data_IF_277284611224
#
_entry.id   IF_277284611224
#
_cell.length_a   1.000
_cell.length_b   1.000
_cell.length_c   1.000
_cell.angle_alpha   90.00
_cell.angle_beta   90.00
_cell.angle_gamma   90.00
#
_symmetry.space_group_name_H-M   'P 1'
#
loop_
_entity.id
_entity.type
_entity.pdbx_description
1 polymer ?
#
# COMPACT_ATOMS: atom_id res chain seq x y z
N UNK A 1 47.65 11.42 17.36
CA UNK A 1 46.37 12.12 17.09
C UNK A 1 46.00 12.07 15.42
N UNK A 2 44.67 10.90 15.24
CA UNK A 2 44.08 10.40 14.26
C UNK A 2 43.49 11.86 13.87
N UNK A 3 43.98 11.83 12.59
CA UNK A 3 42.74 13.08 11.70
C UNK A 3 41.50 12.82 11.80
N UNK A 4 41.06 13.63 12.69
CA UNK A 4 39.49 13.68 12.30
C UNK A 4 39.16 14.31 11.04
N UNK A 5 38.65 13.04 9.82
CA UNK A 5 38.34 13.26 8.80
C UNK A 5 36.37 13.37 9.12
N UNK A 6 35.61 14.77 8.84
CA UNK A 6 34.60 14.99 8.86
C UNK A 6 33.65 14.27 8.10
N UNK A 7 32.75 13.61 8.58
CA UNK A 7 31.77 12.70 7.82
C UNK A 7 31.32 13.60 6.39
N UNK A 8 31.39 12.76 5.07
CA UNK A 8 30.64 13.28 4.33
C UNK A 8 29.42 14.30 4.14
N UNK A 9 29.28 15.56 3.23
CA UNK A 9 28.26 16.00 3.50
C UNK A 9 27.27 15.31 3.00
N UNK A 10 25.82 15.41 3.72
CA UNK A 10 25.05 14.53 3.38
C UNK A 10 24.60 15.36 1.97
N UNK A 11 23.18 14.81 1.14
CA UNK A 11 22.77 14.93 0.12
C UNK A 11 21.90 16.05 0.34
N UNK A 12 21.49 17.31 -0.20
CA UNK A 12 20.61 18.40 -0.01
C UNK A 12 19.34 17.68 0.14
N UNK A 13 18.01 17.91 0.79
CA UNK A 13 17.02 17.49 0.77
C UNK A 13 16.55 17.52 -0.28
N UNK A 14 15.46 16.81 -0.43
CA UNK A 14 14.97 16.12 -2.36
C UNK A 14 13.90 17.02 -2.51
N UNK A 15 12.82 17.04 -1.37
CA UNK A 15 11.57 17.72 -1.27
C UNK A 15 11.59 19.58 -0.69
N UNK A 16 10.95 20.71 -1.52
CA UNK A 16 11.44 21.95 -1.11
C UNK A 16 10.68 22.11 0.42
N UNK A 17 11.03 22.58 1.46
CA UNK A 17 10.57 22.61 2.84
C UNK A 17 9.02 23.01 2.99
N UNK A 18 8.32 23.38 1.97
CA UNK A 18 7.03 23.58 2.31
C UNK A 18 6.12 22.49 1.36
N UNK A 19 6.95 21.62 0.79
CA UNK A 19 6.40 20.67 0.08
C UNK A 19 6.41 19.44 0.74
N UNK A 20 7.40 18.92 1.76
CA UNK A 20 8.11 17.80 2.96
C UNK A 20 7.14 18.88 4.17
N UNK A 21 6.77 19.72 4.43
CA UNK A 21 5.74 19.98 5.41
C UNK A 21 4.32 19.30 5.29
N UNK A 22 3.76 19.96 3.73
CA UNK A 22 2.60 19.61 3.33
C UNK A 22 1.90 18.28 3.17
N UNK A 23 3.50 17.33 3.28
CA UNK A 23 3.39 15.90 3.25
C UNK A 23 2.99 15.40 4.59
N UNK A 24 3.92 15.69 5.49
CA UNK A 24 3.97 15.32 6.79
C UNK A 24 2.16 15.67 7.63
N UNK A 25 2.23 16.99 7.22
CA UNK A 25 0.95 17.57 7.57
C UNK A 25 -0.96 17.04 6.93
N UNK A 26 -0.95 16.61 5.96
CA UNK A 26 -1.78 16.11 5.17
C UNK A 26 -1.77 15.02 5.03
N UNK A 27 -0.44 14.06 5.13
CA UNK A 27 -0.48 13.16 4.72
C UNK A 27 0.29 12.66 3.22
N UNK A 28 -0.31 13.94 2.18
CA UNK A 28 -0.24 12.91 0.46
C UNK A 28 0.68 14.86 0.30
N UNK A 29 1.46 14.54 -1.21
CA UNK A 29 1.76 15.58 -2.44
C UNK A 29 2.05 15.30 -3.23
N UNK A 30 1.41 16.17 -4.18
CA UNK A 30 1.88 15.95 -5.41
C UNK A 30 3.45 16.57 -6.31
N UNK A 31 3.80 15.41 -6.98
CA UNK A 31 5.10 15.06 -7.12
C UNK A 31 5.25 15.15 -8.64
N UNK A 32 6.33 15.78 -9.25
CA UNK A 32 7.26 15.58 -10.58
C UNK A 32 8.20 14.73 -10.80
N UNK A 33 7.80 13.67 -11.55
CA UNK A 33 9.21 13.07 -11.31
C UNK A 33 10.03 13.37 -11.99
N UNK A 34 11.45 12.61 -12.03
CA UNK A 34 12.33 12.41 -12.90
C UNK A 34 12.17 12.46 -14.36
N UNK A 35 12.37 12.98 -15.25
CA UNK A 35 12.23 12.48 -16.60
C UNK A 35 12.50 10.64 -16.85
N UNK A 36 13.99 10.23 -16.51
CA UNK A 36 14.16 9.19 -16.37
C UNK A 36 13.10 8.18 -16.02
N UNK A 37 12.81 8.20 -14.98
CA UNK A 37 11.39 7.50 -14.15
C UNK A 37 10.49 8.23 -15.00
N UNK A 38 10.01 8.61 -14.92
CA UNK A 38 8.45 9.29 -16.02
C UNK A 38 8.67 8.51 -17.34
N UNK A 39 9.54 8.38 -17.95
CA UNK A 39 9.66 7.26 -19.15
C UNK A 39 9.68 5.96 -18.59
N UNK A 40 10.31 5.50 -17.63
CA UNK A 40 9.47 4.16 -16.93
C UNK A 40 8.61 3.51 -16.95
N UNK A 41 7.57 4.47 -16.06
CA UNK A 41 6.49 4.28 -15.81
C UNK A 41 5.17 4.22 -17.34
N UNK A 42 5.52 4.68 -18.34
CA UNK A 42 4.80 4.83 -19.69
C UNK A 42 5.27 3.61 -20.28
N UNK A 43 6.40 3.21 -20.20
CA UNK A 43 7.16 1.74 -21.02
C UNK A 43 6.10 0.87 -20.35
N UNK A 44 6.14 0.62 -18.62
CA UNK A 44 5.31 0.18 -18.01
C UNK A 44 4.07 0.25 -18.16
N UNK A 45 3.73 1.28 -18.53
CA UNK A 45 1.71 1.43 -18.69
C UNK A 45 1.72 0.70 -20.04
N UNK A 46 2.64 0.73 -21.02
CA UNK A 46 2.42 0.50 -22.12
C UNK A 46 2.31 -1.62 -22.05
N UNK A 47 3.29 -2.32 -21.47
CA UNK A 47 3.54 -3.30 -21.10
C UNK A 47 2.12 -3.70 -20.53
N UNK A 48 1.92 -2.94 -19.79
CA UNK A 48 0.85 -3.21 -18.32
C UNK A 48 -0.85 -3.41 -19.51
N UNK A 49 -0.90 -2.56 -20.65
CA UNK A 49 -1.83 -2.33 -21.87
C UNK A 49 -1.81 -3.13 -22.61
N UNK A 50 -0.36 -3.98 -23.03
CA UNK A 50 -0.58 -4.76 -23.75
C UNK A 50 -1.03 -6.38 -23.32
N UNK A 51 -0.94 -6.48 -21.49
CA UNK A 51 -1.62 -7.57 -21.00
C UNK A 51 -2.61 -7.58 -20.77
N UNK A 52 -3.27 -6.48 -20.59
CA UNK A 52 -4.50 -6.14 -20.11
C UNK A 52 -5.31 -6.80 -21.69
N UNK A 53 -4.81 -6.42 -22.90
CA UNK A 53 -6.08 -6.10 -23.84
C UNK A 53 -6.22 -7.74 -23.91
N UNK A 54 -5.22 -8.65 -23.49
CA UNK A 54 -5.39 -9.71 -24.16
C UNK A 54 -6.67 -10.58 -23.84
N UNK A 55 -7.08 -11.56 -24.17
CA UNK A 55 -8.74 -12.37 -23.28
C UNK A 55 -8.30 -12.90 -22.07
N UNK A 56 -9.71 -12.94 -21.36
CA UNK A 56 -9.62 -13.32 -20.27
C UNK A 56 -8.77 -14.45 -19.85
N UNK A 57 -9.27 -15.66 -20.71
CA UNK A 57 -8.75 -17.01 -20.86
C UNK A 57 -6.83 -16.98 -20.36
N UNK A 58 -6.47 -15.99 -21.39
CA UNK A 58 -4.84 -16.09 -21.30
C UNK A 58 -4.29 -15.20 -20.10
N UNK A 59 -5.29 -14.51 -19.25
CA UNK A 59 -5.22 -13.68 -18.13
C UNK A 59 -5.04 -15.06 -16.86
N UNK A 60 -6.31 -15.38 -16.76
CA UNK A 60 -6.65 -16.51 -15.73
C UNK A 60 -5.22 -17.06 -15.35
N UNK A 61 -4.57 -17.72 -16.12
CA UNK A 61 -3.22 -18.62 -15.73
C UNK A 61 -2.25 -17.63 -14.40
N UNK A 62 -2.44 -16.68 -14.30
CA UNK A 62 -1.43 -15.67 -13.65
C UNK A 62 -2.59 -15.61 -12.62
N UNK A 63 -3.40 -15.64 -11.86
CA UNK A 63 -4.07 -15.36 -11.19
C UNK A 63 -3.30 -16.19 -9.88
N UNK A 64 -3.56 -16.26 -8.81
CA UNK A 64 -3.69 -16.70 -7.18
C UNK A 64 -3.99 -18.04 -7.71
N UNK A 65 -3.33 -20.05 -6.91
CA UNK A 65 -3.76 -20.33 -6.70
C UNK A 65 -3.04 -21.16 -5.30
N UNK A 66 -4.31 -22.13 -4.84
CA UNK A 66 -3.68 -22.95 -3.75
C UNK A 66 -3.04 -24.11 -4.08
N UNK A 67 -3.22 -24.75 -4.89
CA UNK A 67 -2.58 -25.83 -5.60
C UNK A 67 -2.47 -25.14 -7.21
N UNK A 68 -1.04 -25.64 -7.75
CA UNK A 68 -0.87 -25.36 -9.31
C UNK A 68 -0.90 -26.35 -10.04
N UNK A 69 -2.50 -25.93 -10.36
CA UNK A 69 -2.88 -27.04 -11.78
C UNK A 69 -2.17 -27.22 -12.66
N UNK A 70 -1.94 -28.02 -13.94
CA UNK A 70 -1.38 -27.91 -15.29
C UNK A 70 -1.62 -26.03 -16.15
N UNK A 71 -0.08 -25.58 -16.21
CA UNK A 71 -0.34 -24.43 -16.86
C UNK A 71 -0.85 -23.17 -16.25
N UNK A 72 -0.46 -23.28 -14.82
CA UNK A 72 -0.81 -22.33 -13.82
C UNK A 72 0.41 -21.64 -13.83
N UNK A 73 0.30 -20.27 -13.94
CA UNK A 73 2.08 -19.23 -13.95
C UNK A 73 1.63 -18.61 -12.62
N UNK A 74 0.44 -18.56 -12.01
CA UNK A 74 0.69 -17.35 -10.82
C UNK A 74 0.89 -17.90 -9.91
N UNK A 75 1.08 -17.05 -8.52
CA UNK A 75 1.31 -17.48 -7.41
C UNK A 75 0.80 -18.51 -6.34
N UNK A 76 1.86 -19.57 -5.86
CA UNK A 76 0.98 -20.33 -4.45
C UNK A 76 0.76 -19.75 -3.80
N UNK A 77 -0.08 -19.33 -3.61
CA UNK A 77 -1.36 -18.59 -2.60
C UNK A 77 -2.69 -18.91 -2.36
N UNK A 78 -3.53 -18.69 -1.51
CA UNK A 78 -4.88 -18.18 -1.66
C UNK A 78 -5.61 -17.94 -2.85
N UNK A 79 -6.82 -17.99 -3.49
CA UNK A 79 -7.19 -17.37 -4.45
C UNK A 79 -7.29 -15.75 -4.12
N UNK A 80 -8.30 -15.55 -2.53
CA UNK A 80 -8.27 -14.24 -2.05
C UNK A 80 -7.12 -13.55 -1.93
N UNK A 81 -6.29 -14.18 -2.40
CA UNK A 81 -4.80 -13.34 -1.59
C UNK A 81 -4.57 -12.04 -3.12
N UNK A 82 -5.09 -11.43 -3.05
CA UNK A 82 -4.95 -9.75 -3.77
C UNK A 82 -3.59 -9.10 -3.78
N UNK A 83 -2.89 -9.44 -2.90
CA UNK A 83 -1.27 -9.10 -2.96
C UNK A 83 -0.15 -10.10 -3.84
N UNK A 84 -0.74 -10.61 -4.36
CA UNK A 84 0.01 -11.21 -6.07
C UNK A 84 -0.55 -11.26 -6.95
N UNK A 85 0.27 -11.68 -7.92
CA UNK A 85 -0.54 -12.05 -9.08
C UNK A 85 -1.99 -11.77 -10.40
N UNK A 86 -2.36 -11.87 -10.87
CA UNK A 86 -3.41 -11.17 -11.49
C UNK A 86 -4.83 -10.87 -10.80
N UNK A 87 -5.89 -10.41 -10.41
CA UNK A 87 -7.07 -10.40 -10.37
C UNK A 87 -7.43 -9.77 -10.72
N UNK A 88 -9.21 -10.57 -11.67
CA UNK A 88 -10.22 -9.53 -12.10
C UNK A 88 -11.86 -9.86 -11.58
N UNK A 89 -12.25 -8.39 -11.14
CA UNK A 89 -13.88 -8.00 -10.65
C UNK A 89 -14.12 -7.81 -11.60
N UNK A 90 -15.27 -8.80 -11.90
CA UNK A 90 -15.71 -8.21 -13.03
C UNK A 90 -16.67 -6.80 -12.97
N UNK A 91 -17.06 -6.17 -14.03
CA UNK A 91 -17.70 -4.55 -13.22
C UNK A 91 -17.29 -3.97 -13.05
N UNK A 92 -16.24 -3.75 -12.28
CA UNK A 92 -15.23 -2.85 -11.51
C UNK A 92 -14.05 -2.51 -12.35
N UNK A 93 -12.83 -3.64 -12.00
CA UNK A 93 -10.99 -3.82 -12.71
C UNK A 93 -10.35 -5.10 -12.63
N UNK A 94 -9.77 -4.88 -13.46
CA UNK A 94 -8.19 -5.66 -13.21
C UNK A 94 -7.26 -4.54 -12.81
N UNK A 95 -6.49 -5.55 -12.47
CA UNK A 95 -5.07 -5.37 -11.63
C UNK A 95 -4.60 -7.17 -11.59
N UNK A 96 -3.10 -6.39 -11.83
CA UNK A 96 -1.91 -7.33 -11.62
C UNK A 96 -1.01 -7.08 -10.42
N UNK A 97 -0.55 -8.05 -9.54
CA UNK A 97 -0.25 -7.22 -8.23
C UNK A 97 1.52 -7.91 -8.31
N UNK A 98 2.53 -7.35 -7.99
CA UNK A 98 3.77 -7.76 -8.06
C UNK A 98 4.55 -7.23 -7.13
N UNK A 99 5.26 -7.96 -6.39
CA UNK A 99 5.68 -8.36 -4.97
C UNK A 99 7.33 -8.66 -5.41
N UNK A 100 8.45 -8.88 -4.57
CA UNK A 100 9.75 -8.44 -4.97
C UNK A 100 9.99 -9.33 -5.84
N UNK A 101 10.35 -10.57 -5.77
CA UNK A 101 10.58 -11.92 -6.04
C UNK A 101 10.23 -11.83 -7.74
N UNK A 102 8.84 -11.26 -7.70
CA UNK A 102 8.44 -10.73 -9.33
C UNK A 102 8.51 -12.22 -10.43
N UNK A 103 8.20 -13.39 -9.49
CA UNK A 103 8.30 -14.72 -10.33
C UNK A 103 7.59 -15.01 -10.80
N UNK A 104 6.20 -14.62 -11.07
CA UNK A 104 4.86 -15.08 -11.42
C UNK A 104 4.42 -13.99 -12.37
N UNK A 105 5.55 -13.21 -13.26
CA UNK A 105 4.99 -11.72 -13.94
C UNK A 105 4.61 -12.89 -15.72
N UNK A 106 3.49 -12.16 -16.21
CA UNK A 106 3.58 -12.23 -17.33
C UNK A 106 4.82 -11.84 -18.43
N UNK A 107 5.36 -12.41 -19.93
CA UNK A 107 6.10 -11.83 -20.48
C UNK A 107 6.20 -10.63 -20.97
N UNK A 108 7.31 -9.95 -20.68
CA UNK A 108 7.66 -8.33 -20.79
C UNK A 108 7.18 -7.37 -20.05
N UNK A 109 6.52 -8.28 -18.99
CA UNK A 109 5.84 -7.02 -17.76
C UNK A 109 7.29 -6.80 -16.56
N UNK A 110 8.83 -8.07 -16.83
CA UNK A 110 9.46 -7.97 -15.57
C UNK A 110 10.28 -7.05 -16.39
N UNK A 111 10.45 -6.92 -17.91
CA UNK A 111 11.45 -6.11 -18.12
C UNK A 111 11.05 -4.31 -17.75
N UNK A 112 10.05 -4.05 -17.90
CA UNK A 112 9.26 -3.19 -17.70
C UNK A 112 9.11 -2.90 -16.22
N UNK A 113 9.11 -3.47 -14.99
CA UNK A 113 8.69 -3.08 -14.02
C UNK A 113 10.31 -3.71 -13.06
N UNK A 114 11.10 -4.12 -13.31
CA UNK A 114 12.12 -3.57 -12.57
C UNK A 114 13.11 -2.61 -12.17
N UNK A 115 12.79 -1.79 -13.57
CA UNK A 115 13.90 -0.29 -13.20
C UNK A 115 12.44 0.24 -13.06
N UNK A 116 11.05 0.66 -13.12
CA UNK A 116 10.42 0.94 -11.98
C UNK A 116 10.40 1.25 -11.01
N UNK A 117 10.59 -0.63 -9.94
CA UNK A 117 10.90 -0.84 -9.11
C UNK A 117 11.92 -0.16 -8.04
N UNK A 118 12.90 -0.47 -8.71
CA UNK A 118 14.26 0.08 -8.47
C UNK A 118 13.80 1.69 -8.14
N UNK A 119 14.07 2.63 -9.12
CA UNK A 119 14.20 3.74 -9.15
C UNK A 119 13.07 4.58 -8.37
N UNK A 120 11.71 3.98 -8.04
CA UNK A 120 10.65 4.25 -7.32
C UNK A 120 11.13 3.93 -5.92
N UNK A 121 11.80 2.85 -5.50
CA UNK A 121 12.07 2.56 -4.10
C UNK A 121 13.20 3.52 -3.58
N UNK A 122 13.90 3.94 -4.78
CA UNK A 122 15.09 4.65 -4.11
C UNK A 122 14.30 6.40 -3.65
N UNK A 123 13.72 6.49 -5.05
CA UNK A 123 13.14 8.19 -4.60
C UNK A 123 12.34 8.00 -3.25
N UNK A 124 11.24 6.95 -2.90
CA UNK A 124 10.87 6.94 -2.08
C UNK A 124 11.35 7.12 -0.45
N UNK A 125 12.77 5.88 -0.83
CA UNK A 125 13.92 6.25 0.41
C UNK A 125 14.42 7.45 0.80
N UNK A 126 14.23 8.29 -0.71
CA UNK A 126 14.81 9.46 -0.28
C UNK A 126 14.00 10.80 0.60
N UNK A 127 12.97 10.77 0.08
CA UNK A 127 11.34 10.80 0.93
C UNK A 127 11.61 10.71 2.26
N UNK A 128 11.84 9.75 3.06
CA UNK A 128 11.80 9.34 3.97
C UNK A 128 12.96 9.40 4.64
N UNK A 129 14.11 9.87 4.35
CA UNK A 129 15.25 10.06 5.11
C UNK A 129 15.16 12.16 4.87
N UNK A 130 14.31 12.68 4.07
CA UNK A 130 14.14 14.14 4.32
C UNK A 130 12.89 14.05 5.34
N UNK A 131 11.78 12.92 5.46
CA UNK A 131 10.92 12.76 6.73
C UNK A 131 11.65 13.04 8.04
N UNK A 132 12.74 11.76 7.70
CA UNK A 132 13.68 11.95 9.21
C UNK A 132 13.89 12.75 9.47
N UNK A 133 14.33 13.49 8.55
CA UNK A 133 15.09 15.27 9.62
C UNK A 133 14.17 16.32 9.91
N UNK A 134 12.90 16.06 9.32
CA UNK A 134 11.90 16.82 9.80
C UNK A 134 11.45 16.36 11.07
N UNK A 135 11.66 14.91 11.12
CA UNK A 135 10.94 14.34 12.86
C UNK A 135 12.05 14.64 13.99
N UNK A 136 13.10 14.99 13.20
CA UNK A 136 14.77 15.32 14.56
C UNK A 136 15.25 13.76 14.56
N UNK A 137 14.94 12.67 13.70
CA UNK A 137 15.35 11.59 13.20
C UNK A 137 16.88 11.47 12.78
N UNK A 138 17.47 10.65 12.93
CA UNK A 138 18.96 9.82 12.33
C UNK A 138 18.22 9.92 10.84
N UNK A 139 19.37 10.45 9.82
CA UNK A 139 19.18 10.56 8.50
C UNK A 139 19.23 9.09 7.91
N UNK A 140 19.25 8.15 8.61
CA UNK A 140 19.52 6.53 8.15
C UNK A 140 18.29 5.91 9.32
N UNK A 141 17.54 6.74 9.64
CA UNK A 141 16.39 5.68 10.71
C UNK A 141 15.64 4.86 9.78
N UNK A 142 15.46 4.97 8.65
CA UNK A 142 14.72 3.46 7.97
C UNK A 142 15.47 3.24 7.24
N UNK A 143 17.14 3.03 7.21
CA UNK A 143 17.68 1.96 6.34
C UNK A 143 17.46 0.76 6.86
N UNK A 144 17.24 0.43 8.08
CA UNK A 144 17.02 -0.96 8.51
C UNK A 144 15.42 -1.16 8.42
N UNK A 145 14.47 -0.52 8.17
CA UNK A 145 13.59 -0.46 7.60
C UNK A 145 13.16 -0.91 6.22
N UNK A 146 13.38 -1.08 5.58
CA UNK A 146 13.85 -0.98 4.14
C UNK A 146 14.63 -1.35 3.28
N UNK A 147 15.54 -1.92 4.34
CA UNK A 147 16.56 -2.45 3.85
C UNK A 147 16.34 -4.00 2.41
N UNK A 148 15.22 -4.63 2.82
CA UNK A 148 15.03 -5.84 2.06
C UNK A 148 13.86 -5.19 0.74
N UNK A 149 13.61 -4.12 0.44
CA UNK A 149 12.98 -3.50 -0.17
C UNK A 149 12.87 -2.32 -1.45
N UNK A 150 14.34 -2.20 -1.46
CA UNK A 150 15.09 -0.98 -2.03
C UNK A 150 14.88 -1.54 -4.09
N UNK A 151 15.53 -2.98 -3.63
CA UNK A 151 15.92 -3.72 -5.10
C UNK A 151 14.98 -5.16 -5.92
N UNK A 152 14.43 -4.60 -6.79
CA UNK A 152 13.83 -6.17 -7.35
C UNK A 152 14.50 -7.24 -7.35
N UNK A 153 13.69 -8.51 -6.85
CA UNK A 153 14.11 -9.62 -7.42
C UNK A 153 14.56 -10.37 -8.74
N UNK A 154 15.68 -11.11 -8.71
CA UNK A 154 16.27 -11.56 -9.92
C UNK A 154 14.89 -11.62 -11.33
N UNK A 155 13.44 -12.11 -10.77
CA UNK A 155 12.70 -12.76 -11.44
C UNK A 155 12.77 -14.27 -12.25
N UNK A 156 14.01 -14.86 -11.80
CA UNK A 156 14.05 -16.00 -12.34
C UNK A 156 12.94 -16.96 -10.94
N UNK A 157 12.38 -17.47 -11.92
CA UNK A 157 11.39 -18.73 -11.24
C UNK A 157 12.16 -19.96 -11.47
N UNK A 158 13.15 -20.55 -10.37
CA UNK A 158 13.21 -21.60 -10.27
C UNK A 158 12.51 -22.95 -10.25
N UNK A 159 11.92 -23.61 -11.31
CA UNK A 159 11.31 -24.38 -11.53
C UNK A 159 11.66 -25.10 -10.61
N UNK A 160 10.18 -25.86 -10.11
CA UNK A 160 10.28 -27.14 -9.08
C UNK A 160 10.43 -28.48 -9.37
N UNK A 161 11.37 -28.51 -10.54
CA UNK A 161 12.01 -29.60 -11.44
C UNK A 161 13.41 -29.07 -11.06
N UNK A 162 14.04 -27.24 -11.61
CA UNK A 162 15.55 -27.16 -10.41
C UNK A 162 15.96 -27.59 -9.49
N UNK A 163 14.70 -27.21 -8.35
CA UNK A 163 14.55 -26.58 -7.14
C UNK A 163 14.75 -28.13 -6.96
N UNK A 164 13.95 -29.29 -6.95
CA UNK A 164 14.18 -30.83 -6.94
C UNK A 164 15.93 -31.25 -7.11
N UNK A 165 16.43 -31.23 -8.69
CA UNK A 165 17.62 -31.42 -8.90
C UNK A 165 18.24 -30.60 -7.72
N UNK A 166 18.31 -29.64 -7.11
CA UNK A 166 19.38 -28.87 -6.66
C UNK A 166 19.34 -29.66 -5.28
N UNK A 167 18.18 -30.20 -4.98
CA UNK A 167 17.89 -30.46 -3.56
C UNK A 167 18.29 -32.63 -3.60
N UNK A 168 18.29 -32.92 -4.34
CA UNK A 168 18.51 -34.56 -4.68
C UNK A 168 20.40 -34.40 -4.80
N UNK A 169 20.87 -33.80 -5.57
CA UNK A 169 22.76 -33.74 -5.57
C UNK A 169 23.19 -32.94 -4.11
N UNK A 170 22.01 -32.48 -3.21
CA UNK A 170 22.54 -32.01 -1.69
C UNK A 170 22.42 -33.54 -0.72
N UNK A 171 21.33 -34.57 -0.98
CA UNK A 171 21.46 -35.50 -0.29
C UNK A 171 22.48 -36.72 -0.81
N UNK A 172 22.86 -36.70 -1.54
CA UNK A 172 24.06 -37.78 -2.06
C UNK A 172 25.04 -37.51 -1.20
N UNK A 173 25.52 -36.79 -0.38
CA UNK A 173 26.84 -36.24 0.60
C UNK A 173 26.87 -36.98 2.18
N UNK A 174 26.05 -37.25 2.47
CA UNK A 174 26.13 -37.85 3.81
C UNK A 174 26.20 -39.01 3.24
N UNK A 175 27.94 -39.81 3.50
CA UNK A 175 28.34 -41.08 3.60
C UNK A 175 27.71 -41.68 4.69
N UNK A 176 27.38 -42.69 4.98
CA UNK A 176 27.11 -43.28 6.23
C UNK A 176 28.26 -43.69 6.84
N UNK A 177 28.73 -42.57 7.58
CA UNK A 177 29.65 -43.00 9.09
C UNK A 177 29.18 -43.56 10.15
N UNK A 178 29.14 -44.77 10.14
CA UNK A 178 29.05 -45.46 11.13
C UNK A 178 30.35 -46.07 11.84
N UNK A 179 30.87 -44.72 13.26
CA UNK A 179 32.08 -44.63 13.84
C UNK A 179 31.13 -44.29 15.35
N UNK A 180 31.41 -45.44 16.30
CA UNK A 180 31.42 -45.62 17.42
C UNK A 180 32.96 -44.97 18.12
N UNK A 181 32.90 -43.90 18.25
CA UNK A 181 34.33 -43.53 19.34
C UNK A 181 33.87 -42.88 20.52
N UNK A 182 34.23 -42.96 21.68
CA UNK A 182 34.33 -42.06 22.60
C UNK A 182 35.91 -42.00 23.20
N UNK A 183 35.97 -40.32 23.22
CA UNK A 183 37.48 -40.28 23.18
C UNK A 183 37.52 -38.69 23.32
N UNK A 184 37.83 -38.26 25.05
CA UNK A 184 38.37 -37.08 25.15
C UNK A 184 39.66 -36.83 24.51
N UNK A 185 39.85 -35.57 24.17
CA UNK A 185 41.44 -35.31 24.18
C UNK A 185 41.19 -33.71 23.86
N UNK A 186 42.03 -33.00 24.90
CA UNK A 186 42.33 -31.42 24.62
C UNK A 186 43.17 -31.28 23.21
N UNK A 187 42.84 -30.24 22.37
CA UNK A 187 43.93 -29.51 21.66
C UNK A 187 43.72 -28.45 20.78
N UNK A 188 44.63 -27.47 20.97
CA UNK A 188 44.39 -26.42 19.91
C UNK A 188 44.91 -26.77 18.78
N UNK A 189 43.64 -26.20 17.51
CA UNK A 189 44.09 -26.75 16.38
C UNK A 189 42.99 -25.25 15.43
N UNK A 190 44.01 -24.29 14.43
CA UNK A 190 43.57 -23.55 13.58
C UNK A 190 42.30 -23.81 12.78
N UNK A 191 41.36 -22.41 12.87
CA UNK A 191 40.05 -21.86 12.26
C UNK A 191 40.47 -22.11 10.59
N UNK A 192 40.53 -23.50 10.00
CA UNK A 192 39.87 -23.36 8.80
C UNK A 192 38.64 -22.38 8.42
N UNK A 193 39.10 -21.61 7.24
CA UNK A 193 37.79 -20.85 6.72
C UNK A 193 36.28 -21.76 6.55
N UNK A 194 35.11 -21.61 7.59
CA UNK A 194 34.12 -21.96 7.46
C UNK A 194 33.77 -21.69 5.69
N UNK A 195 33.47 -22.93 4.88
CA UNK A 195 33.06 -22.81 3.33
C UNK A 195 31.50 -22.11 3.58
N UNK A 196 31.72 -21.01 2.71
CA UNK A 196 30.01 -20.46 2.63
C UNK A 196 29.60 -20.98 2.25
N UNK A 197 28.98 -21.43 3.11
CA UNK A 197 27.15 -21.84 2.95
C UNK A 197 26.04 -21.54 2.06
N UNK A 198 25.71 -21.91 1.13
CA UNK A 198 25.09 -21.85 0.13
C UNK A 198 23.71 -20.88 0.56
N UNK A 199 23.46 -19.98 -0.13
CA UNK A 199 22.54 -18.87 0.54
C UNK A 199 21.29 -19.53 0.52
N UNK A 200 21.15 -19.61 1.85
CA UNK A 200 19.28 -19.99 2.77
C UNK A 200 18.37 -19.12 1.75
N UNK A 201 18.07 -20.54 1.23
CA UNK A 201 16.39 -20.37 0.09
C UNK A 201 15.62 -19.25 0.86
N UNK A 202 14.75 -18.51 -0.16
CA UNK A 202 13.71 -17.43 0.37
C UNK A 202 12.13 -18.19 0.17
N UNK A 203 11.40 -18.21 0.93
CA UNK A 203 10.29 -19.00 0.49
C UNK A 203 9.71 -17.69 -0.10
N UNK A 204 8.56 -17.58 -0.75
CA UNK A 204 8.11 -16.64 -1.80
C UNK A 204 6.87 -15.79 -0.34
N UNK A 205 7.22 -16.36 0.77
CA UNK A 205 6.12 -15.53 1.91
C UNK A 205 7.22 -14.67 2.90
N UNK A 206 8.71 -15.03 2.30
CA UNK A 206 9.57 -14.28 2.98
C UNK A 206 10.12 -13.06 2.44
N UNK A 207 9.12 -13.28 0.83
CA UNK A 207 9.18 -11.67 0.62
C UNK A 207 8.94 -10.45 0.93
N UNK A 208 9.48 -9.32 0.89
CA UNK A 208 8.93 -8.35 1.39
C UNK A 208 8.24 -7.31 1.08
N UNK A 209 6.80 -7.17 1.96
CA UNK A 209 5.91 -6.48 1.99
C UNK A 209 5.13 -5.72 0.93
N UNK A 210 6.25 -4.81 0.56
CA UNK A 210 6.59 -3.98 -0.33
C UNK A 210 6.03 -4.40 -1.92
N UNK A 211 5.15 -3.27 -2.64
CA UNK A 211 4.18 -4.05 -3.81
C UNK A 211 4.30 -3.44 -4.80
N UNK A 212 4.44 -3.52 -6.12
CA UNK A 212 3.82 -2.59 -7.13
C UNK A 212 2.12 -3.38 -7.40
N UNK A 213 1.53 -2.13 -8.08
CA UNK A 213 0.14 -2.71 -8.92
C UNK A 213 0.16 -1.96 -9.84
N UNK A 214 -0.66 -3.07 -11.24
CA UNK A 214 -1.03 -2.06 -12.01
C UNK A 214 -2.62 -2.67 -12.30
N UNK A 215 -2.82 -0.83 -12.33
CA UNK A 215 -4.69 -1.47 -12.35
C UNK A 215 -4.93 -1.02 -13.87
N UNK A 216 -5.89 -1.48 -13.90
CA UNK A 216 -7.00 -1.22 -15.37
C UNK A 216 -8.68 -1.18 -14.58
N UNK A 217 -9.29 0.04 -14.90
CA UNK A 217 -10.53 0.11 -14.39
C UNK A 217 -11.70 -0.04 -15.27
N UNK A 218 -12.88 -0.79 -15.56
CA UNK A 218 -13.78 -0.54 -16.68
C UNK A 218 -14.25 0.23 -16.42
N UNK A 219 -14.54 0.45 -17.59
CA UNK A 219 -15.66 2.39 -17.98
C UNK A 219 -16.91 2.11 -16.92
N UNK A 220 -17.02 3.23 -16.24
CA UNK A 220 -18.20 3.18 -15.15
C UNK A 220 -18.17 2.44 -14.16
N UNK A 221 -17.24 1.39 -13.64
CA UNK A 221 -17.26 1.18 -12.59
C UNK A 221 -15.50 1.22 -12.15
N UNK A 222 -15.08 0.31 -10.56
CA UNK A 222 -13.99 0.55 -10.31
C UNK A 222 -13.80 1.61 -9.37
N UNK A 223 -14.50 2.15 -8.51
CA UNK A 223 -14.50 2.84 -7.45
C UNK A 223 -13.76 1.79 -6.06
N UNK A 224 -13.42 2.65 -5.01
CA UNK A 224 -12.61 2.31 -4.13
C UNK A 224 -12.53 2.95 -3.10
N UNK A 225 -13.40 2.35 -2.13
CA UNK A 225 -14.03 3.22 -1.05
C UNK A 225 -12.46 3.73 -0.17
N UNK A 226 -12.88 4.58 0.65
CA UNK A 226 -12.33 5.50 1.66
C UNK A 226 -11.39 3.93 2.38
N UNK A 227 -9.67 4.44 2.45
CA UNK A 227 -9.16 3.50 2.58
C UNK A 227 -7.55 4.62 3.25
N UNK A 228 -6.81 4.37 4.28
CA UNK A 228 -5.50 4.07 4.17
C UNK A 228 -4.53 2.92 3.71
N UNK A 229 -3.47 3.38 2.83
CA UNK A 229 -1.99 2.09 2.86
C UNK A 229 -1.52 1.86 4.23
N UNK A 230 -1.00 0.69 4.04
CA UNK A 230 -0.39 -0.55 5.09
C UNK A 230 0.94 0.50 5.16
N UNK A 231 1.46 0.73 4.26
CA UNK A 231 2.99 0.50 4.13
C UNK A 231 3.16 2.32 5.31
N UNK A 232 4.73 2.09 4.49
CA UNK A 232 5.57 3.90 4.65
C UNK A 232 5.11 4.86 4.16
N UNK A 233 5.29 4.68 2.65
CA UNK A 233 4.95 5.40 1.77
C UNK A 233 4.37 4.59 0.73
N UNK A 234 3.09 5.05 -0.04
CA UNK A 234 2.86 5.06 -1.30
C UNK A 234 2.98 6.39 -2.39
N UNK A 235 3.03 5.58 -3.88
CA UNK A 235 3.18 6.83 -5.42
C UNK A 235 2.15 5.82 -5.81
N UNK A 236 0.93 6.66 -6.19
CA UNK A 236 0.45 6.50 -7.22
C UNK A 236 0.54 7.73 -8.44
N UNK A 237 0.35 6.94 -9.45
CA UNK A 237 0.94 7.48 -10.74
C UNK A 237 -0.61 6.83 -11.60
N UNK A 238 -1.41 8.03 -11.88
CA UNK A 238 -2.54 8.13 -12.28
C UNK A 238 -2.82 8.10 -14.02
N UNK A 239 -3.44 7.56 -15.08
CA UNK A 239 -4.05 8.05 -16.44
C UNK A 239 -5.41 7.83 -16.23
N UNK A 240 -5.95 9.23 -16.24
CA UNK A 240 -7.74 9.38 -15.86
C UNK A 240 -7.77 10.00 -14.67
N UNK A 241 -9.10 10.28 -14.30
CA UNK A 241 -9.42 11.33 -13.36
C UNK A 241 -10.01 10.21 -11.92
N UNK A 242 -10.26 10.41 -10.76
CA UNK A 242 -10.87 9.50 -9.83
C UNK A 242 -10.07 9.34 -9.02
N UNK A 243 -8.42 9.47 -8.38
CA UNK A 243 -8.41 9.28 -7.44
C UNK A 243 -8.56 10.36 -6.55
N UNK A 244 -9.00 10.66 -5.14
CA UNK A 244 -8.82 11.53 -4.45
C UNK A 244 -8.29 11.37 -3.06
N UNK A 245 -7.97 12.43 -2.39
CA UNK A 245 -7.57 12.10 -1.01
C UNK A 245 -8.11 13.51 0.07
N UNK A 246 -8.28 12.75 0.92
CA UNK A 246 -8.71 13.60 1.97
C UNK A 246 -7.80 14.29 2.95
N UNK A 247 -7.59 15.91 2.98
CA UNK A 247 -6.66 16.25 3.56
C UNK A 247 -6.64 16.45 5.00
N UNK A 248 -5.77 15.50 5.63
CA UNK A 248 -5.87 16.09 7.21
C UNK A 248 -5.77 17.18 7.67
N UNK A 249 -6.64 17.87 8.57
CA UNK A 249 -6.76 18.45 9.68
C UNK A 249 -4.96 18.59 10.42
N UNK A 250 -4.38 19.92 10.32
CA UNK A 250 -2.80 20.03 10.76
C UNK A 250 -2.67 19.23 11.95
N UNK A 251 -2.22 18.29 12.32
CA UNK A 251 -1.71 17.79 13.39
C UNK A 251 -1.32 18.60 14.74
N UNK A 252 -1.29 17.98 15.56
CA UNK A 252 -0.65 18.93 17.11
C UNK A 252 0.55 19.36 16.99
N UNK A 253 1.47 18.51 15.97
CA UNK A 253 2.82 19.44 15.75
C UNK A 253 2.71 20.41 14.71
N UNK A 254 1.91 20.99 14.35
CA UNK A 254 2.12 22.50 13.69
C UNK A 254 2.87 23.32 14.46
N UNK A 255 3.73 24.03 14.88
CA UNK A 255 3.73 24.86 15.60
C UNK A 255 2.91 26.22 15.63
N UNK A 256 2.77 25.97 16.84
CA UNK A 256 1.82 27.80 16.66
C UNK A 256 2.43 28.65 15.88
N UNK A 257 1.84 29.11 14.75
CA UNK A 257 2.55 30.34 13.95
C UNK A 257 3.37 31.06 15.17
N UNK A 258 4.37 31.41 14.95
CA UNK A 258 4.77 32.04 16.08
C UNK A 258 4.92 33.75 16.35
N UNK A 259 4.33 33.81 16.77
CA UNK A 259 3.79 35.52 16.92
C UNK A 259 4.60 36.19 16.96
N UNK A 260 6.25 36.25 16.50
CA UNK A 260 7.00 37.44 16.87
C UNK A 260 7.34 38.50 16.13
N UNK A 261 6.53 38.53 15.03
CA UNK A 261 6.34 39.94 14.57
C UNK A 261 5.23 40.60 15.51
N UNK A 262 6.13 41.42 16.35
CA UNK A 262 4.66 42.11 16.70
C UNK A 262 4.26 43.41 16.41
N UNK A 263 4.01 43.25 15.03
CA UNK A 263 2.95 44.46 14.83
C UNK A 263 2.22 44.44 15.15
N UNK A 264 1.00 45.63 15.01
CA UNK A 264 0.18 46.02 15.34
C UNK A 264 -1.65 44.98 15.19
N UNK A 265 -2.31 44.58 16.26
CA UNK A 265 -2.76 43.64 16.13
C UNK A 265 -4.32 44.18 15.19
N UNK A 266 -3.84 43.34 13.74
CA UNK A 266 -4.56 43.80 13.03
C UNK A 266 -5.93 42.58 13.65
N UNK A 267 -7.47 43.02 13.39
CA UNK A 267 -8.54 42.26 13.02
C UNK A 267 -8.22 40.78 13.24
N UNK A 268 -8.50 39.67 14.26
CA UNK A 268 -8.20 38.27 13.85
C UNK A 268 -8.48 38.02 12.51
N UNK A 269 -7.85 37.48 11.54
CA UNK A 269 -8.34 37.41 9.86
C UNK A 269 -9.88 36.60 10.09
N UNK A 270 -10.41 36.68 9.90
CA UNK A 270 -11.70 35.83 8.93
C UNK A 270 -11.57 34.66 8.82
N UNK A 271 -12.29 33.55 9.87
CA UNK A 271 -11.52 32.25 9.49
C UNK A 271 -11.73 32.17 8.31
N UNK A 272 -10.65 31.22 7.67
CA UNK A 272 -10.99 30.81 6.30
C UNK A 272 -11.82 29.94 5.96
N UNK A 273 -12.84 29.38 4.73
CA UNK A 273 -13.15 28.74 4.28
C UNK A 273 -12.71 27.26 4.44
N UNK A 274 -14.22 26.37 5.20
CA UNK A 274 -13.82 25.06 5.41
C UNK A 274 -13.19 24.45 4.17
N UNK A 275 -12.11 23.42 4.51
CA UNK A 275 -11.20 23.19 3.40
C UNK A 275 -12.38 21.96 2.86
N UNK A 276 -12.48 21.54 1.61
CA UNK A 276 -13.29 20.66 0.79
C UNK A 276 -12.94 19.25 1.51
N UNK A 277 -13.74 18.25 1.77
CA UNK A 277 -13.55 17.06 2.33
C UNK A 277 -12.50 15.74 1.69
N UNK A 278 -12.72 16.31 0.56
CA UNK A 278 -11.68 15.63 -0.62
C UNK A 278 -11.41 16.66 -1.99
N UNK A 279 -10.19 16.09 -2.55
CA UNK A 279 -9.68 16.85 -3.18
C UNK A 279 -9.35 15.97 -4.18
N UNK A 280 -9.03 16.45 -5.65
CA UNK A 280 -8.54 15.45 -6.50
C UNK A 280 -7.27 15.71 -6.31
N UNK A 281 -6.32 14.12 -6.30
CA UNK A 281 -5.25 13.90 -6.64
C UNK A 281 -4.66 14.14 -7.34
N UNK A 282 -3.18 15.01 -7.70
CA UNK A 282 -2.38 15.16 -8.16
C UNK A 282 -2.30 13.64 -9.29
N UNK A 283 -2.10 13.65 -10.69
CA UNK A 283 -1.37 12.70 -11.33
C UNK A 283 -0.21 11.85 -10.84
N UNK A 284 0.55 12.57 -10.04
CA UNK A 284 1.56 11.62 -9.59
C UNK A 284 1.57 11.91 -8.26
N UNK A 285 1.08 10.77 -7.08
CA UNK A 285 0.82 11.86 -5.99
C UNK A 285 1.14 10.65 -4.48
N UNK A 286 1.92 11.27 -4.09
CA UNK A 286 2.92 9.97 -3.12
C UNK A 286 1.78 10.44 -1.51
N UNK A 287 1.73 9.31 -0.96
CA UNK A 287 0.72 9.73 0.17
C UNK A 287 1.71 8.67 1.05
N UNK A 288 1.26 8.74 2.46
CA UNK A 288 1.79 8.20 3.64
C UNK A 288 0.99 6.91 4.37
N UNK A 289 1.58 6.03 4.92
CA UNK A 289 1.06 4.72 5.35
C UNK A 289 0.69 4.71 6.45
N UNK A 290 0.48 3.64 7.22
CA UNK A 290 0.00 3.17 8.50
C UNK A 290 1.50 3.19 9.48
N UNK A 291 2.38 2.07 8.59
CA UNK A 291 3.46 1.99 9.54
C UNK A 291 3.88 3.25 9.40
N UNK A 292 4.08 4.13 8.90
CA UNK A 292 4.63 5.52 9.02
C UNK A 292 4.14 6.64 9.75
N UNK A 293 2.90 6.56 9.96
CA UNK A 293 1.97 6.84 11.23
C UNK A 293 2.52 6.59 12.61
N UNK A 294 2.42 4.91 12.46
CA UNK A 294 2.95 4.07 13.75
C UNK A 294 4.37 4.77 14.39
N UNK A 295 5.43 4.14 13.66
CA UNK A 295 6.38 4.62 13.93
C UNK A 295 7.11 6.02 14.32
N UNK A 296 6.29 6.80 13.73
CA UNK A 296 6.57 8.27 13.78
C UNK A 296 5.78 8.75 15.08
N UNK A 297 5.05 7.74 15.62
CA UNK A 297 4.41 7.91 17.33
C UNK A 297 3.01 8.76 16.30
N UNK A 298 2.21 8.65 15.50
CA UNK A 298 1.30 9.63 15.10
C UNK A 298 1.42 11.01 14.76
N UNK A 299 2.77 11.26 14.75
CA UNK A 299 3.52 12.89 14.60
C UNK A 299 3.29 12.78 12.81
N UNK A 300 3.07 11.97 12.00
CA UNK A 300 2.57 11.95 10.48
C UNK A 300 1.04 11.48 10.58
N UNK A 301 0.37 12.12 10.06
CA UNK A 301 -0.83 11.41 9.93
C UNK A 301 -0.67 10.46 8.26
N UNK A 302 -1.44 9.03 8.21
CA UNK A 302 -1.63 8.65 7.32
C UNK A 302 -2.59 8.71 6.47
N UNK A 303 -2.29 9.22 4.70
CA UNK A 303 -3.11 9.47 3.84
C UNK A 303 -4.52 8.64 3.77
N UNK A 304 -5.93 9.84 3.90
CA UNK A 304 -7.01 8.70 3.54
C UNK A 304 -7.32 9.22 2.22
N UNK A 305 -7.41 8.22 1.67
CA UNK A 305 -7.40 8.00 -0.11
C UNK A 305 -8.96 7.32 -0.47
N UNK A 306 -9.62 7.96 -1.96
CA UNK A 306 -10.39 6.88 -2.44
C UNK A 306 -10.29 6.70 -3.64
N UNK A 307 -10.88 6.07 -5.09
CA UNK A 307 -10.82 6.17 -6.36
C UNK A 307 -12.48 6.31 -6.61
N UNK A 308 -13.55 7.70 -7.22
CA UNK A 308 -14.46 7.65 -7.42
C UNK A 308 -14.65 7.27 -8.60
N UNK A 309 -15.93 6.83 -9.44
CA UNK A 309 -16.48 6.81 -10.57
C UNK A 309 -16.90 8.47 -10.96
N UNK A 310 -16.42 8.37 -12.66
CA UNK A 310 -17.74 9.51 -13.13
C UNK A 310 -18.87 9.26 -13.25
N UNK A 311 -19.65 10.21 -12.22
CA UNK A 311 -21.30 9.57 -12.49
C UNK A 311 -22.06 9.60 -13.90
N UNK A 312 -21.16 10.48 -14.75
CA UNK A 312 -21.51 10.34 -16.18
C UNK A 312 -20.61 8.79 -16.93
N UNK A 313 -19.68 8.57 -17.28
CA UNK A 313 -19.44 7.49 -16.82
C UNK A 313 -20.04 5.96 -16.58
N UNK A 314 -20.40 6.38 -15.64
CA UNK A 314 -21.17 5.33 -14.58
C UNK A 314 -22.46 4.97 -15.78
N UNK A 315 -22.78 5.89 -15.66
CA UNK A 315 -24.33 6.22 -16.39
C UNK A 315 -24.44 5.55 -17.48
N UNK A 316 -23.43 6.21 -18.13
CA UNK A 316 -22.80 5.64 -19.76
C UNK A 316 -22.67 4.15 -19.78
N UNK A 317 -22.26 3.62 -18.83
CA UNK A 317 -21.75 2.04 -18.27
C UNK A 317 -22.70 1.14 -18.37
N UNK A 318 -24.07 1.98 -17.50
CA UNK A 318 -25.35 1.07 -16.85
C UNK A 318 -26.00 1.47 -18.28
N UNK A 319 -26.17 1.80 -19.43
CA UNK A 319 -26.96 2.20 -20.40
C UNK A 319 -26.22 0.84 -21.36
N UNK A 320 -25.42 0.84 -21.66
CA UNK A 320 -24.74 0.14 -22.23
C UNK A 320 -25.04 -1.68 -22.13
N UNK A 321 -24.98 -1.70 -20.62
CA UNK A 321 -25.55 -3.23 -20.41
C UNK A 321 -26.54 -3.35 -20.53
N UNK A 322 -27.83 -2.61 -20.53
CA UNK A 322 -29.35 -2.89 -20.29
C UNK A 322 -29.05 -3.36 -21.60
N UNK A 323 -28.38 -2.63 -23.17
CA UNK A 323 -28.84 -2.68 -24.49
C UNK A 323 -28.56 -4.19 -25.22
N UNK A 324 -27.45 -4.94 -24.40
CA UNK A 324 -26.83 -6.10 -24.26
C UNK A 324 -26.58 -5.84 -26.35
N UNK A 325 -25.82 -4.50 -26.16
CA UNK A 325 -24.76 -4.67 -27.18
C UNK A 325 -23.46 -4.23 -26.14
N UNK A 326 -22.44 -5.42 -26.48
CA UNK A 326 -21.08 -4.98 -26.30
C UNK A 326 -20.55 -3.92 -27.12
N UNK A 327 -20.82 -2.42 -26.68
CA UNK A 327 -20.07 -1.57 -27.38
C UNK A 327 -18.77 -1.61 -27.92
N UNK A 328 -18.49 -1.82 -29.05
CA UNK A 328 -17.57 -1.34 -29.54
C UNK A 328 -16.63 -0.07 -29.94
N UNK A 329 -17.06 0.37 -28.27
CA UNK A 329 -16.63 1.70 -28.14
C UNK A 329 -14.88 1.21 -27.90
N UNK A 330 -14.46 1.85 -28.96
CA UNK A 330 -13.02 2.12 -28.89
C UNK A 330 -12.77 2.22 -27.10
N UNK A 331 -11.76 1.64 -26.66
CA UNK A 331 -11.26 1.56 -25.73
C UNK A 331 -10.76 3.36 -25.18
N UNK A 332 -11.85 4.10 -25.03
CA UNK A 332 -11.38 5.39 -25.31
C UNK A 332 -10.76 5.71 -23.61
N UNK A 333 -9.92 5.34 -22.98
CA UNK A 333 -9.27 5.80 -22.05
C UNK A 333 -10.16 5.38 -20.85
N UNK A 334 -10.10 4.33 -20.64
CA UNK A 334 -9.87 3.30 -19.49
C UNK A 334 -9.38 3.79 -18.38
N UNK A 335 -9.56 4.44 -17.17
CA UNK A 335 -8.99 4.75 -16.19
C UNK A 335 -7.59 3.46 -15.93
N UNK A 336 -6.62 3.97 -15.35
CA UNK A 336 -5.06 3.45 -15.20
C UNK A 336 -4.34 3.68 -14.08
N UNK A 337 -3.80 2.96 -13.43
CA UNK A 337 -2.85 3.81 -12.24
C UNK A 337 -1.87 2.08 -12.16
N UNK A 338 -0.91 3.38 -11.94
CA UNK A 338 0.09 2.25 -11.08
C UNK A 338 0.42 2.71 -10.10
N UNK A 339 0.33 1.85 -8.83
CA UNK A 339 0.87 1.84 -7.60
C UNK A 339 1.80 1.17 -6.84
N UNK A 340 2.91 2.04 -6.61
CA UNK A 340 4.24 1.13 -5.45
C UNK A 340 3.70 1.78 -4.34
N UNK A 341 3.76 0.53 -3.45
CA UNK A 341 3.77 1.01 -1.74
C UNK A 341 5.13 0.18 -1.44
N UNK A 342 5.95 1.58 -0.89
CA UNK A 342 7.06 1.11 0.05
C UNK A 342 6.61 1.03 1.29
N UNK A 343 6.42 -0.73 1.54
CA UNK A 343 6.66 -0.85 3.07
C UNK A 343 7.81 -1.59 3.89
N UNK A 344 7.81 -1.38 5.31
CA UNK A 344 8.81 -2.11 5.85
C UNK A 344 9.14 -3.28 5.85
N UNK A 345 10.64 -3.75 5.80
CA UNK A 345 10.97 -5.34 6.40
C UNK A 345 9.92 -6.06 7.15
N UNK A 346 9.63 -7.18 6.87
CA UNK A 346 9.28 -8.48 8.11
C UNK A 346 10.32 -8.99 8.49
N UNK A 347 11.19 -8.67 8.35
CA UNK A 347 12.59 -9.89 8.73
C UNK A 347 13.24 -8.85 9.73
N UNK A 348 13.68 -9.68 11.21
CA UNK A 348 14.05 -9.00 12.38
C UNK A 348 13.23 -7.59 13.02
N UNK A 349 14.24 -7.26 13.83
CA UNK A 349 13.35 -6.27 14.72
C UNK A 349 14.05 -4.83 14.21
N UNK A 350 13.19 -3.74 14.40
CA UNK A 350 12.93 -2.19 14.46
C UNK A 350 13.24 -1.56 15.42
N UNK A 351 14.49 -0.99 15.65
CA UNK A 351 14.93 -0.15 16.80
C UNK A 351 13.91 0.93 16.76
N UNK A 352 13.03 0.65 17.96
CA UNK A 352 11.83 2.28 18.40
C UNK A 352 12.57 3.50 18.64
N UNK A 353 14.05 3.06 19.33
CA UNK A 353 14.82 4.29 19.76
C UNK A 353 15.23 5.03 17.99
N UNK A 354 15.55 4.82 17.07
CA UNK A 354 15.34 5.59 15.75
C UNK A 354 14.34 6.42 15.45
N UNK A 355 13.29 6.21 16.05
CA UNK A 355 12.18 6.70 16.00
C UNK A 355 12.06 7.41 17.53
N UNK A 356 12.59 7.45 18.31
CA UNK A 356 12.10 8.17 19.68
C UNK A 356 11.74 7.40 20.45
N UNK A 357 11.17 6.37 20.40
CA UNK A 357 10.75 5.52 21.46
C UNK A 357 11.86 4.89 21.99
N UNK A 358 11.11 3.39 22.89
CA UNK A 358 12.30 2.51 23.52
C UNK A 358 11.99 1.40 23.41
N UNK A 359 13.25 0.85 23.04
CA UNK A 359 13.47 -0.78 22.88
C UNK A 359 13.13 -1.25 21.46
N UNK A 360 12.16 -2.47 21.44
CA UNK A 360 12.32 -3.21 19.68
C UNK A 360 11.29 -3.89 19.37
N UNK A 361 10.83 -3.92 18.42
CA UNK A 361 9.49 -4.61 17.94
C UNK A 361 9.71 -5.50 16.69
N UNK A 362 9.05 -6.46 17.08
CA UNK A 362 9.35 -7.70 16.04
C UNK A 362 8.78 -6.91 14.39
N UNK A 363 9.49 -7.02 13.12
CA UNK A 363 9.02 -6.09 11.98
C UNK A 363 8.09 -7.01 11.60
N UNK A 364 7.80 -8.17 11.52
CA UNK A 364 6.29 -9.07 11.44
C UNK A 364 5.53 -9.00 12.05
N UNK A 365 5.63 -8.78 13.38
CA UNK A 365 4.61 -8.64 14.23
C UNK A 365 4.40 -7.11 14.15
N UNK A 366 4.93 -6.13 13.90
CA UNK A 366 4.40 -4.83 14.09
C UNK A 366 3.26 -4.81 12.73
N UNK A 367 3.91 -5.65 11.17
CA UNK A 367 3.28 -5.53 10.12
C UNK A 367 1.98 -6.37 10.53
N UNK A 368 1.53 -7.49 10.81
CA UNK A 368 0.48 -7.68 11.29
C UNK A 368 -0.46 -7.65 12.36
N UNK A 369 0.19 -6.66 12.70
CA UNK A 369 -0.99 -5.80 13.85
C UNK A 369 -1.40 -4.72 13.06
N UNK A 370 -0.46 -3.86 12.39
CA UNK A 370 -1.10 -2.64 11.29
C UNK A 370 -2.25 -3.72 10.51
N UNK A 371 -1.47 -4.41 9.95
CA UNK A 371 -2.57 -5.40 9.01
C UNK A 371 -4.25 -6.28 9.57
N UNK A 372 -4.22 -6.48 10.57
CA UNK A 372 -5.08 -6.72 11.17
C UNK A 372 -6.31 -5.97 11.42
N UNK A 373 -5.50 -4.42 11.27
CA UNK A 373 -6.63 -3.69 11.86
C UNK A 373 -7.39 -2.95 10.56
N UNK A 374 -7.80 -3.67 9.10
CA UNK A 374 -7.96 -3.31 8.13
C UNK A 374 -8.76 -4.47 7.18
N UNK A 375 -9.65 -3.51 6.54
CA UNK A 375 -10.68 -4.19 5.76
C UNK A 375 -9.28 -4.29 4.11
N UNK A 376 -9.57 -5.46 3.44
CA UNK A 376 -8.83 -5.55 2.53
C UNK A 376 -10.11 -4.63 1.03
N UNK A 377 -9.57 -3.81 0.76
CA UNK A 377 -10.37 -3.00 -0.36
C UNK A 377 -10.41 -3.29 -1.65
N UNK A 378 -9.57 -4.37 -2.02
CA UNK A 378 -9.53 -5.17 -3.69
C UNK A 378 -9.82 -6.28 -3.12
N UNK A 379 -10.47 -7.36 -2.45
CA UNK A 379 -11.64 -8.14 -2.16
C UNK A 379 -12.87 -7.83 -2.86
N UNK A 380 -13.52 -8.93 -3.44
CA UNK A 380 -15.08 -8.57 -4.25
C UNK A 380 -15.70 -8.57 -3.03
N UNK A 381 -16.70 -7.43 -3.25
CA UNK A 381 -18.08 -7.36 -2.70
C UNK A 381 -18.40 -7.72 -1.69
N UNK A 382 -18.60 -8.72 -1.78
CA UNK A 382 -19.21 -9.81 -0.11
C UNK A 382 -18.03 -10.05 0.68
N UNK A 383 -16.88 -9.96 0.66
CA UNK A 383 -15.67 -10.50 0.89
C UNK A 383 -15.61 -9.06 1.93
N UNK A 384 -15.47 -7.90 1.11
CA UNK A 384 -15.53 -7.06 1.86
C UNK A 384 -16.60 -6.36 3.03
N UNK A 385 -17.98 -6.98 2.42
CA UNK A 385 -18.77 -7.02 3.42
C UNK A 385 -18.47 -7.83 4.84
N UNK A 386 -18.11 -9.23 4.82
CA UNK A 386 -18.11 -9.79 6.03
C UNK A 386 -17.01 -9.53 6.71
N UNK A 387 -15.75 -9.32 5.60
CA UNK A 387 -14.46 -8.56 6.82
C UNK A 387 -15.35 -7.42 7.56
N UNK A 388 -16.22 -6.91 7.18
CA UNK A 388 -16.63 -5.81 8.14
C UNK A 388 -17.29 -5.81 8.86
N UNK A 389 -18.21 -6.81 8.87
CA UNK A 389 -19.21 -7.23 9.97
C UNK A 389 -18.30 -8.11 10.89
N UNK A 390 -17.64 -8.95 11.08
CA UNK A 390 -16.55 -9.46 11.68
C UNK A 390 -15.61 -8.28 12.41
N UNK A 391 -14.92 -7.54 11.71
CA UNK A 391 -14.57 -5.98 12.01
C UNK A 391 -15.23 -5.33 13.27
N UNK A 392 -16.71 -5.07 13.00
CA UNK A 392 -17.60 -4.11 13.96
C UNK A 392 -17.52 -5.36 14.52
N UNK A 393 -17.95 -6.86 14.79
CA UNK A 393 -18.36 -7.41 15.92
C UNK A 393 -16.59 -7.19 16.89
N UNK A 394 -15.64 -7.66 16.14
CA UNK A 394 -14.59 -7.09 17.24
C UNK A 394 -14.45 -6.37 18.07
N UNK A 395 -15.08 -5.57 17.34
CA UNK A 395 -14.97 -4.04 18.41
C UNK A 395 -15.99 -3.87 19.42
N UNK A 396 -16.70 -4.89 19.35
CA UNK A 396 -17.98 -4.36 20.19
C UNK A 396 -19.04 -3.50 20.11
N UNK A 397 -18.71 -2.61 18.81
CA UNK A 397 -19.78 -1.62 18.06
C UNK A 397 -21.25 -2.71 18.39
N UNK A 398 -22.38 -2.29 18.72
CA UNK A 398 -23.31 -3.04 18.69
C UNK A 398 -23.74 -2.13 17.87
N UNK A 399 -24.28 -2.96 16.37
CA UNK A 399 -24.47 -2.46 15.28
C UNK A 399 -25.85 -1.79 15.50
N UNK A 400 -25.91 -0.07 15.32
CA UNK A 400 -27.49 0.56 15.66
C UNK A 400 -27.95 -0.10 14.67
N UNK A 401 -28.80 -0.24 15.66
CA UNK A 401 -30.48 -1.18 15.11
C UNK A 401 -31.27 -0.12 13.99
N UNK A 402 -30.63 1.03 13.58
CA UNK A 402 -31.57 1.93 12.82
C UNK A 402 -31.68 1.82 11.19
N UNK A 403 -31.58 0.62 10.73
CA UNK A 403 -32.14 0.21 9.37
C UNK A 403 -32.57 -0.81 9.17
N UNK A 404 -33.08 -1.00 10.34
CA UNK A 404 -34.40 -2.12 10.32
C UNK A 404 -35.82 -1.82 9.97
N UNK A 405 -36.25 -0.28 10.68
CA UNK A 405 -37.42 0.41 10.86
C UNK A 405 -38.18 0.84 9.40
N UNK A 406 -36.85 1.05 8.26
CA UNK A 406 -37.45 1.57 7.10
C UNK A 406 -38.45 0.45 6.26
N UNK A 407 -38.65 -0.75 6.21
CA UNK A 407 -38.81 -1.58 5.78
C UNK A 407 -40.29 -1.98 6.01
N UNK A 408 -41.14 -1.42 7.07
CA UNK A 408 -41.98 -1.69 7.77
C UNK A 408 -43.42 -1.04 7.06
N UNK A 409 -42.88 0.17 6.46
CA UNK A 409 -43.73 1.37 5.66
C UNK A 409 -44.56 1.08 4.35
N UNK A 410 -44.18 0.32 3.59
CA UNK A 410 -44.22 -0.11 2.26
C UNK A 410 -45.26 -0.74 1.72
N UNK A 411 -46.12 -1.01 2.78
CA UNK A 411 -47.74 -1.55 3.06
C UNK A 411 -48.93 -1.09 3.19
N UNK A 412 -49.12 0.51 2.92
CA UNK A 412 -50.62 0.50 3.14
C UNK A 412 -50.82 2.08 2.41
N UNK A 413 -51.12 1.40 1.05
CA UNK A 413 -52.03 2.68 -0.03
C UNK A 413 -54.01 2.96 0.45
N UNK A 414 -54.17 3.64 0.61
CA UNK A 414 -55.35 4.30 0.56
C UNK A 414 -55.48 5.58 1.83
N UNK A 415 -55.96 6.54 1.02
CA UNK A 415 -57.05 7.70 1.49
C UNK A 415 -56.32 9.18 2.09
N UNK A 416 -56.47 9.84 1.40
CA UNK A 416 -57.28 11.20 1.11
C UNK A 416 -57.34 11.56 2.80
N UNK A 417 -55.95 12.89 3.46
CA UNK A 417 -56.20 14.38 3.73
C UNK A 417 -55.69 15.21 4.00
N UNK A 418 -56.59 16.49 4.00
CA UNK A 418 -55.87 17.57 3.65
C UNK A 418 -55.14 18.39 4.85
N UNK A 419 -54.37 19.51 4.88
CA UNK A 419 -53.95 20.60 5.91
C UNK A 419 -53.36 20.02 7.71
N UNK A 420 -52.54 20.83 7.37
CA UNK A 420 -51.85 21.78 8.21
C UNK A 420 -50.06 22.09 8.46
N UNK A 421 -49.91 23.31 8.75
CA UNK A 421 -48.97 24.15 8.59
C UNK A 421 -48.49 23.89 10.27
N UNK A 422 -47.38 23.46 11.20
CA UNK A 422 -46.44 24.22 11.68
C UNK A 422 -45.17 23.99 11.97
N UNK A 423 -44.69 24.50 13.03
CA UNK A 423 -43.20 24.47 13.19
C UNK A 423 -42.33 23.40 13.45
N UNK A 424 -40.99 23.77 12.82
CA UNK A 424 -39.29 23.72 13.70
C UNK A 424 -39.37 22.55 14.77
N UNK A 425 -38.39 22.26 14.64
CA UNK A 425 -36.81 22.23 15.88
C UNK A 425 -35.88 21.52 14.63
N UNK A 426 -34.98 22.66 15.64
CA UNK A 426 -33.14 22.05 15.23
C UNK A 426 -32.48 20.71 15.45
N UNK A 427 -32.16 19.92 15.03
CA UNK A 427 -30.93 18.89 15.91
C UNK A 427 -29.51 18.94 15.27
N UNK A 428 -28.71 19.73 15.74
CA UNK A 428 -27.18 19.44 15.36
C UNK A 428 -26.76 17.86 15.94
N UNK A 429 -26.23 17.06 15.32
CA UNK A 429 -26.04 16.17 15.99
C UNK A 429 -24.53 15.51 15.19
N UNK A 430 -23.45 16.67 14.76
CA UNK A 430 -21.88 15.51 14.78
C UNK A 430 -21.87 14.78 15.41
N UNK A 431 -21.12 13.71 15.46
CA UNK A 431 -20.78 12.36 16.15
C UNK A 431 -19.63 12.11 15.50
N UNK A 432 -18.68 12.71 15.83
CA UNK A 432 -16.62 12.24 15.19
C UNK A 432 -16.75 11.28 16.70
N UNK A 433 -16.62 10.02 16.10
CA UNK A 433 -16.10 8.85 17.77
C UNK A 433 -14.39 8.58 17.12
N UNK A 434 -13.46 9.75 17.80
CA UNK A 434 -12.13 8.78 17.78
C UNK A 434 -11.98 8.12 18.56
N UNK A 435 -11.13 7.04 18.28
CA UNK A 435 -11.05 6.21 19.11
C UNK A 435 -9.35 5.84 19.34
N UNK A 436 -8.74 6.56 20.35
CA UNK A 436 -7.33 6.79 20.62
C UNK A 436 -7.34 5.44 21.04
N UNK A 437 -6.10 5.19 20.39
CA UNK A 437 -5.44 3.38 20.69
C UNK A 437 -3.85 4.60 21.01
N UNK A 438 -4.32 4.77 22.61
CA UNK A 438 -3.11 5.18 23.46
C UNK A 438 -2.66 3.91 24.42
N UNK A 439 -1.82 3.23 24.13
CA UNK A 439 -1.48 1.51 24.42
C UNK A 439 -0.51 0.96 24.35
N UNK A 440 0.59 1.37 23.30
CA UNK A 440 2.11 0.72 23.35
C UNK A 440 3.62 2.13 23.09
N UNK A 441 3.55 2.26 24.49
CA UNK A 441 4.69 3.33 23.99
C UNK A 441 5.68 3.06 25.92
#
# INVERSE_FOLDING_TARGET
MDDFVPPPPRPPPLLPPASLHHLCAHGYIGLNLPHPLAQQYEQLLAASDAFFAQPLAAKLPYRPANDKPPGHLGPPSSPTNTERGYTHLDGEKEYLTLRKSMTHLPPGIYDAAAPVWHDTAHLLHRILGDIGVYLGLGPTAWDGVVADSLEPGDGVYYSDAVIAAAEAEHSDGKGEGEGKGKGNVDEDGDDEPVGDSPPKRHHPRDDPPTLLRLFRYEPGGGGAEQHRDLGLLTICVCWGKGLQVKPQPPGPLTPPQSAEDGGPTLAPPSAPPPAPDWVDAPQVTVMTGDTLRVLSSNRIPSAIHRVVVDPKEAAAAAEARIGGSTVDTPPSESRRSIVFALRATTVGDIALSDFGGFGSIGARELYDNIRKSRVNINADKDRRALMRAEYQRAKGIKADKREENENENETTTDGDRAFTQDKGESMDGDTTIEGEITGVA
#
